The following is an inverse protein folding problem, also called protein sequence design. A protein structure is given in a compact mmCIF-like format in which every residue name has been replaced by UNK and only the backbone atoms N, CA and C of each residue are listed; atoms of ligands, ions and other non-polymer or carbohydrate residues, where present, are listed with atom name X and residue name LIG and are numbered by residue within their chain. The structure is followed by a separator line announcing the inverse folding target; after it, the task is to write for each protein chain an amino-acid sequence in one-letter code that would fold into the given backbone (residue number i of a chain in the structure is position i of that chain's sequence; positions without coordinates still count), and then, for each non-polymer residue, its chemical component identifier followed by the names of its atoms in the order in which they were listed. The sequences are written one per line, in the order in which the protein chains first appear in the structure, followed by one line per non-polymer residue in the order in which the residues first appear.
data_IF_532304221856
#
_entry.id   IF_532304221856
#
_cell.length_a   1.000
_cell.length_b   1.000
_cell.length_c   1.000
_cell.angle_alpha   90.00
_cell.angle_beta   90.00
_cell.angle_gamma   90.00
#
_symmetry.space_group_name_H-M   'P 1'
#
loop_
_entity.id
_entity.type
_entity.pdbx_description
1 polymer ?
#
# COMPACT_ATOMS: atom_id res chain seq x y z
N UNK A 1 -0.09 -16.53 -3.01
CA UNK A 1 -0.02 -15.76 -4.42
C UNK A 1 1.45 -15.06 -4.77
N UNK A 2 2.07 -15.99 -4.94
CA UNK A 2 3.64 -15.59 -5.38
C UNK A 2 3.50 -14.82 -6.32
N UNK A 3 4.00 -13.31 -6.10
CA UNK A 3 4.58 -12.16 -7.27
C UNK A 3 6.00 -13.17 -8.36
N UNK A 4 6.01 -12.77 -9.49
CA UNK A 4 6.78 -13.25 -10.50
C UNK A 4 8.10 -12.22 -9.86
N UNK A 5 9.33 -13.04 -10.59
CA UNK A 5 10.69 -12.56 -10.31
C UNK A 5 10.68 -10.77 -10.10
N UNK A 6 10.06 -10.80 -11.12
CA UNK A 6 10.30 -9.12 -11.99
C UNK A 6 8.77 -8.34 -11.71
N UNK A 7 7.95 -8.62 -10.95
CA UNK A 7 7.37 -7.70 -10.65
C UNK A 7 7.26 -6.62 -9.74
N UNK A 8 7.65 -5.11 -10.59
CA UNK A 8 7.56 -4.16 -9.75
C UNK A 8 6.04 -3.29 -10.09
N UNK A 9 4.93 -3.34 -8.75
CA UNK A 9 4.10 -2.36 -9.15
C UNK A 9 3.89 -1.01 -9.85
N UNK A 10 4.88 -0.81 -8.72
CA UNK A 10 5.27 1.05 -9.03
C UNK A 10 5.91 1.46 -10.56
N UNK A 11 6.08 0.33 -11.30
CA UNK A 11 6.49 0.44 -13.14
C UNK A 11 5.38 0.06 -13.60
N UNK A 12 4.33 -1.01 -13.25
CA UNK A 12 3.34 -2.04 -14.05
C UNK A 12 2.00 -1.11 -13.86
N UNK A 13 1.72 -0.13 -12.73
CA UNK A 13 0.55 0.23 -12.68
C UNK A 13 0.67 2.00 -12.46
N UNK A 14 -0.71 2.68 -12.40
CA UNK A 14 -0.33 4.41 -12.21
C UNK A 14 -0.48 4.26 -10.88
N UNK A 15 0.68 5.23 -11.15
CA UNK A 15 1.72 5.78 -9.85
C UNK A 15 0.75 7.17 -9.46
N UNK A 16 0.39 6.93 -7.98
CA UNK A 16 -0.13 8.27 -7.48
C UNK A 16 0.83 9.89 -7.49
N UNK A 17 0.96 11.11 -8.17
CA UNK A 17 1.24 11.74 -7.45
C UNK A 17 1.20 12.53 -6.30
N UNK A 18 1.93 13.16 -5.10
CA UNK A 18 2.15 13.33 -4.32
C UNK A 18 1.22 14.02 -3.59
N UNK A 19 0.55 15.29 -4.47
CA UNK A 19 -0.64 15.71 -4.09
C UNK A 19 -1.96 14.81 -4.33
N UNK A 20 -1.93 14.12 -5.24
CA UNK A 20 -3.24 12.82 -5.01
C UNK A 20 -3.02 12.27 -4.06
N UNK A 21 -1.76 11.79 -3.27
CA UNK A 21 -1.66 11.08 -2.33
C UNK A 21 -2.16 12.18 -0.75
N UNK A 22 -1.80 12.92 -0.72
CA UNK A 22 -1.89 14.24 -0.05
C UNK A 22 -3.50 14.48 -0.26
N UNK A 23 -3.96 14.79 -0.75
CA UNK A 23 -5.36 14.92 -1.17
C UNK A 23 -6.64 13.72 -0.87
N UNK A 24 -5.91 12.52 -0.83
CA UNK A 24 -6.65 11.57 -0.58
C UNK A 24 -6.49 10.70 1.25
N UNK A 25 -6.97 11.28 1.96
CA UNK A 25 -6.58 11.05 3.70
C UNK A 25 -7.33 9.34 3.39
N UNK A 26 -7.62 8.99 3.14
CA UNK A 26 -8.33 7.11 3.36
C UNK A 26 -7.03 6.53 2.20
N UNK A 27 -6.39 6.66 1.79
CA UNK A 27 -4.86 5.82 1.47
C UNK A 27 -3.87 5.81 2.72
N UNK A 28 -4.00 7.09 3.75
CA UNK A 28 -3.08 6.80 4.64
C UNK A 28 -3.94 6.02 6.34
N UNK A 29 -5.50 6.44 6.03
CA UNK A 29 -6.35 5.39 6.73
C UNK A 29 -6.14 3.91 6.27
N UNK A 30 -6.15 3.69 4.91
CA UNK A 30 -5.69 1.87 4.80
C UNK A 30 -4.31 1.62 4.94
N UNK A 31 -3.19 2.43 5.01
CA UNK A 31 -2.20 1.95 5.36
C UNK A 31 -2.15 1.52 6.92
N UNK A 32 -2.41 2.50 8.00
CA UNK A 32 -3.02 2.28 9.27
C UNK A 32 -3.72 1.02 9.62
N UNK A 33 -4.71 0.85 8.96
CA UNK A 33 -5.73 -0.33 9.05
C UNK A 33 -4.55 -1.27 8.96
N UNK A 34 -3.50 -2.10 7.78
CA UNK A 34 -3.06 -2.56 7.13
C UNK A 34 -2.16 -2.87 8.52
N UNK A 35 -1.22 -2.26 8.40
CA UNK A 35 -0.55 -1.97 10.04
C UNK A 35 -1.38 -2.34 11.19
N UNK A 36 -2.49 -2.07 11.62
CA UNK A 36 -2.82 -2.43 12.88
C UNK A 36 -3.47 -4.11 12.56
N UNK A 37 -4.05 -4.10 11.43
CA UNK A 37 -4.60 -6.15 11.19
C UNK A 37 -3.32 -6.93 11.37
N UNK A 38 -2.43 -6.34 10.81
CA UNK A 38 -1.19 -7.28 10.79
C UNK A 38 -0.30 -7.87 12.04
N UNK A 39 -0.06 -6.95 12.86
CA UNK A 39 0.57 -6.88 13.90
C UNK A 39 -0.38 -6.69 15.38
N UNK A 40 -1.44 -7.51 14.97
CA UNK A 40 -2.44 -7.49 16.69
C UNK A 40 -1.69 -8.72 18.12
N UNK A 41 -0.36 -9.34 17.42
CA UNK A 41 0.03 -10.24 18.83
C UNK A 41 0.66 -9.21 19.60
N UNK A 42 0.82 -7.84 19.41
CA UNK A 42 2.14 -7.26 20.28
C UNK A 42 0.98 -6.21 21.29
N UNK A 43 0.65 -6.97 22.53
CA UNK A 43 0.18 -6.13 23.76
C UNK A 43 0.83 -5.26 24.09
N UNK A 44 2.19 -5.21 23.74
CA UNK A 44 3.30 -4.15 24.69
C UNK A 44 3.59 -2.53 23.83
N UNK A 45 3.22 -2.91 22.46
CA UNK A 45 3.57 -1.45 21.64
C UNK A 45 1.85 -0.98 20.74
N UNK A 46 1.33 -0.48 21.26
CA UNK A 46 0.59 0.87 20.66
C UNK A 46 1.90 1.22 19.54
N UNK A 47 1.74 0.47 18.07
CA UNK A 47 3.07 0.79 16.92
C UNK A 47 2.42 2.54 16.79
N UNK A 48 3.32 3.12 17.15
CA UNK A 48 2.73 4.98 16.81
C UNK A 48 2.78 5.07 15.29
N UNK A 49 1.83 4.74 15.04
CA UNK A 49 1.33 5.41 13.64
C UNK A 49 1.97 6.44 12.94
N UNK A 50 1.77 7.14 13.37
CA UNK A 50 2.37 8.43 13.36
C UNK A 50 3.48 8.65 12.26
N UNK A 51 4.53 7.43 12.90
CA UNK A 51 5.64 7.36 12.49
C UNK A 51 6.08 6.51 10.92
N UNK A 52 4.58 6.30 10.40
CA UNK A 52 4.94 5.69 9.39
C UNK A 52 4.80 7.06 8.24
N UNK A 53 5.99 7.09 6.79
CA UNK A 53 6.12 7.62 6.26
C UNK A 53 5.55 7.35 4.69
N UNK A 54 4.49 7.35 4.17
CA UNK A 54 4.07 7.43 2.79
C UNK A 54 4.95 7.76 1.93
N UNK A 55 6.01 6.71 0.90
CA UNK A 55 6.83 7.05 -0.10
C UNK A 55 6.27 6.97 -1.22
N UNK A 56 5.81 5.70 -1.71
CA UNK A 56 5.57 5.45 -2.95
C UNK A 56 3.63 5.15 -2.96
N UNK A 57 2.90 5.27 -3.68
CA UNK A 57 1.76 4.41 -4.42
C UNK A 57 1.72 4.27 -5.73
N UNK A 58 1.03 2.65 -5.97
CA UNK A 58 0.61 2.10 -7.33
C UNK A 58 -1.02 1.78 -7.26
N UNK A 59 -1.70 2.17 -8.21
CA UNK A 59 -3.18 1.98 -7.90
C UNK A 59 -3.18 0.69 -9.61
N UNK A 60 -3.85 -0.47 -8.79
CA UNK A 60 -4.18 -1.45 -9.94
C UNK A 60 -5.62 -0.79 -10.08
N UNK A 61 -6.62 -0.88 -10.99
CA UNK A 61 -7.99 -1.30 -11.15
C UNK A 61 -8.34 -2.28 -11.44
N UNK A 62 -9.60 -2.51 -11.85
CA UNK A 62 -10.18 -3.41 -13.04
C UNK A 62 -11.97 -2.36 -13.40
N UNK A 63 -11.85 -2.27 -14.71
CA UNK A 63 -10.96 -2.19 -16.07
C UNK A 63 -9.09 -1.67 -15.38
N UNK A 64 -8.92 -1.95 -16.47
CA UNK A 64 -6.88 -1.02 -16.22
C UNK A 64 -7.03 0.17 -16.94
N UNK A 65 -7.87 0.61 -17.71
CA UNK A 65 -8.29 1.75 -18.95
C UNK A 65 -8.60 2.73 -18.57
N UNK A 66 -8.90 2.84 -17.14
CA UNK A 66 -9.57 4.09 -16.40
C UNK A 66 -8.62 5.20 -16.86
N UNK A 67 -9.44 6.73 -16.81
CA UNK A 67 -8.75 7.71 -16.57
C UNK A 67 -8.27 7.76 -15.31
N UNK A 68 -7.06 8.99 -15.09
CA UNK A 68 -6.32 9.38 -13.45
C UNK A 68 -7.49 9.43 -12.73
N UNK A 69 -8.39 10.34 -13.11
CA UNK A 69 -9.74 10.86 -11.88
C UNK A 69 -10.57 9.94 -12.05
N UNK A 70 -10.70 9.00 -12.44
CA UNK A 70 -11.67 8.16 -12.09
C UNK A 70 -11.13 7.03 -11.30
N UNK A 71 -9.79 6.75 -11.49
CA UNK A 71 -8.89 6.13 -10.81
C UNK A 71 -9.22 5.73 -9.34
N UNK A 72 -9.01 7.17 -8.43
CA UNK A 72 -8.88 7.25 -7.43
C UNK A 72 -10.47 7.05 -6.76
N UNK A 73 -11.31 6.88 -7.66
CA UNK A 73 -12.91 6.42 -7.37
C UNK A 73 -13.28 5.32 -7.25
N UNK A 74 -12.17 4.43 -7.97
CA UNK A 74 -12.73 3.19 -8.09
C UNK A 74 -13.37 1.82 -7.33
N UNK A 75 -14.11 1.61 -7.26
CA UNK A 75 -14.76 0.34 -6.77
C UNK A 75 -14.04 -0.72 -6.22
N UNK A 76 -13.39 -1.38 -7.25
CA UNK A 76 -12.32 -2.18 -7.08
C UNK A 76 -11.12 -1.57 -7.45
N UNK A 77 -9.98 -1.90 -6.70
CA UNK A 77 -8.69 -1.25 -6.55
C UNK A 77 -7.94 -2.18 -5.40
N UNK A 78 -6.70 -2.20 -6.17
CA UNK A 78 -5.77 -3.15 -4.97
C UNK A 78 -4.48 -1.61 -4.84
N UNK A 79 -4.15 -1.20 -3.97
CA UNK A 79 -3.28 -0.58 -3.56
C UNK A 79 -1.97 -0.92 -3.15
N UNK A 80 -1.05 -0.77 -4.21
CA UNK A 80 0.46 -1.29 -3.68
C UNK A 80 0.99 -0.13 -2.87
N UNK A 81 1.57 -0.01 -1.44
CA UNK A 81 2.11 1.66 -0.86
C UNK A 81 2.94 1.24 -0.31
N UNK A 82 4.43 1.99 -0.87
CA UNK A 82 5.49 1.83 -0.30
C UNK A 82 5.99 2.63 0.81
N UNK A 83 6.03 2.30 1.55
CA UNK A 83 6.04 3.42 3.17
C UNK A 83 7.85 2.64 3.84
N UNK A 84 8.23 4.25 4.82
CA UNK A 84 9.32 3.88 5.68
C UNK A 84 8.42 3.73 7.02
N UNK A 85 8.64 2.89 7.91
CA UNK A 85 8.19 2.54 9.09
C UNK A 85 9.35 2.58 9.97
N UNK A 86 9.38 3.70 10.77
CA UNK A 86 10.40 4.37 11.92
C UNK A 86 9.98 3.14 13.14
N UNK A 87 9.12 2.16 13.41
CA UNK A 87 8.68 1.63 14.89
C UNK A 87 10.14 0.82 15.23
N UNK A 88 10.27 0.86 16.55
CA UNK A 88 11.75 0.17 17.19
C UNK A 88 12.99 0.78 16.76
N UNK A 89 12.97 1.76 16.86
CA UNK A 89 14.15 2.58 16.35
C UNK A 89 15.22 2.31 15.08
N UNK A 90 14.34 1.47 14.22
CA UNK A 90 15.05 1.45 13.04
C UNK A 90 14.08 1.70 11.80
N UNK A 91 14.78 2.47 10.69
CA UNK A 91 13.56 2.84 9.56
C UNK A 91 13.82 1.37 8.55
N UNK A 92 12.81 0.57 8.27
CA UNK A 92 12.42 -0.17 7.85
C UNK A 92 11.54 0.00 6.18
N UNK A 93 12.01 -0.47 5.36
CA UNK A 93 11.32 0.00 3.89
C UNK A 93 10.54 -1.38 3.30
N UNK A 94 8.86 -0.86 3.75
CA UNK A 94 8.29 -2.06 3.83
C UNK A 94 7.16 -1.50 2.49
N UNK A 95 5.91 -2.51 2.04
CA UNK A 95 4.89 -2.27 1.21
C UNK A 95 3.60 -3.25 1.70
N UNK A 96 3.07 -2.45 1.74
CA UNK A 96 1.49 -3.06 2.42
C UNK A 96 0.63 -2.57 0.63
N UNK A 97 -0.10 -4.08 0.41
CA UNK A 97 -0.81 -4.29 -0.04
C UNK A 97 -2.58 -4.39 0.21
N UNK A 98 -3.01 -3.40 -0.14
CA UNK A 98 -4.40 -3.03 0.15
C UNK A 98 -5.27 -3.21 -0.81
N UNK A 99 -6.54 -4.03 -0.89
CA UNK A 99 -7.89 -4.51 -2.23
C UNK A 99 -8.68 -3.70 -1.27
N UNK A 100 -9.29 -2.67 -2.10
CA UNK A 100 -10.68 -1.98 -1.49
C UNK A 100 -11.53 -3.14 -2.52
N UNK A 101 -12.73 -2.99 -1.64
CA UNK A 101 -13.57 -3.56 -2.72
C UNK A 101 -15.09 -2.89 -2.48
N UNK A 102 -15.98 -2.36 -2.97
CA UNK A 102 -17.13 -1.87 -2.25
C UNK A 102 -17.81 -2.59 -3.84
N UNK A 103 -18.99 -2.55 -3.50
CA UNK A 103 -20.47 -3.84 -3.80
C UNK A 103 -21.36 -3.02 -2.95
N UNK A 104 -21.65 -3.94 -2.42
CA UNK A 104 -22.90 -3.64 -1.19
C UNK A 104 -22.65 -3.10 0.07
N UNK A 105 -21.03 -3.87 0.41
CA UNK A 105 -20.65 -3.37 1.76
C UNK A 105 -18.77 -2.64 0.92
N UNK A 106 -18.22 -1.95 1.56
CA UNK A 106 -16.88 -1.87 1.82
C UNK A 106 -16.34 -3.12 2.63
N UNK A 107 -15.45 -3.62 1.43
CA UNK A 107 -14.13 -4.72 2.20
C UNK A 107 -13.37 -4.51 1.79
N UNK A 108 -12.10 -4.22 3.27
CA UNK A 108 -10.65 -4.17 3.00
C UNK A 108 -10.01 -4.94 3.64
N UNK A 109 -8.89 -5.28 2.38
CA UNK A 109 -8.11 -6.56 3.08
C UNK A 109 -6.63 -6.07 2.88
N UNK A 110 -5.78 -6.56 3.67
CA UNK A 110 -4.43 -5.82 3.96
C UNK A 110 -3.73 -6.78 3.97
N UNK A 111 -2.06 -6.74 3.57
CA UNK A 111 -1.15 -7.12 4.13
C UNK A 111 0.17 -7.10 3.65
N UNK A 112 1.16 -6.98 4.62
CA UNK A 112 2.76 -6.23 4.66
C UNK A 112 3.71 -7.16 4.07
N UNK A 113 4.15 -6.69 3.48
CA UNK A 113 5.68 -7.21 3.12
C UNK A 113 6.76 -6.48 3.29
N UNK A 114 8.39 -7.11 2.99
CA UNK A 114 9.61 -6.24 2.92
C UNK A 114 9.57 -5.84 1.50
N UNK A 115 9.52 -4.12 1.14
CA UNK A 115 10.25 -4.05 0.11
C UNK A 115 11.20 -5.03 -0.85
N UNK A 116 11.67 -5.62 -0.02
CA UNK A 116 13.26 -6.86 -0.77
C UNK A 116 12.51 -7.76 -1.34
N UNK A 117 11.21 -8.19 -1.21
CA UNK A 117 10.62 -9.42 -1.23
C UNK A 117 9.65 -9.30 -2.60
N UNK A 118 9.33 -8.11 -3.21
CA UNK A 118 8.49 -7.70 -4.52
C UNK A 118 9.13 -6.90 -4.93
N UNK A 119 10.33 -6.08 -4.71
CA UNK A 119 10.91 -4.90 -5.75
C UNK A 119 12.51 -6.18 -5.74
N UNK A 120 12.89 -6.61 -7.07
CA UNK A 120 13.79 -7.41 -7.72
C UNK A 120 14.98 -6.45 -7.48
N UNK A 121 16.12 -6.96 -6.82
CA UNK A 121 17.52 -6.26 -6.27
C UNK A 121 17.50 -6.13 -8.21
N UNK A 122 18.16 -5.37 -8.68
CA UNK A 122 18.83 -5.23 -9.97
C UNK A 122 20.31 -5.74 -9.55
N UNK A 123 20.78 -6.50 -10.28
CA UNK A 123 21.79 -7.05 -9.93
C UNK A 123 22.94 -6.20 -11.76
N UNK A 124 24.22 -5.90 -10.72
CA UNK A 124 25.01 -4.74 -11.16
C UNK A 124 25.81 -5.30 -11.93
#
# INVERSE_FOLDING_TARGET
LESPPDFNPFKRFYVLKKSEVQDNDWIRLYLELAVATTNRSYEDHRHDLSKLKIIKVAIKTTPQDLEPHEILGAYDATLYIRYKDSCEGKVVDRIAIVRRYLREKLAILGSIHSSDTIIPKKEE
#
